data_IF_418439444795
#
_entry.id   IF_418439444795
#
_cell.length_a   1.000
_cell.length_b   1.000
_cell.length_c   1.000
_cell.angle_alpha   90.00
_cell.angle_beta   90.00
_cell.angle_gamma   90.00
#
_symmetry.space_group_name_H-M   'P 1'
#
loop_
_entity.id
_entity.type
_entity.pdbx_description
1 polymer ?
#
# COMPACT_ATOMS: atom_id res chain seq x y z
N UNK A 1 -16.50 3.65 -6.97
CA UNK A 1 -15.34 2.53 -5.87
C UNK A 1 -16.32 1.43 -5.94
N UNK A 2 -15.71 0.02 -5.84
CA UNK A 2 -16.46 -1.10 -5.67
C UNK A 2 -17.04 -1.24 -4.99
N UNK A 3 -18.28 -1.63 -4.49
CA UNK A 3 -19.22 -1.94 -3.25
C UNK A 3 -18.47 -2.82 -2.49
N UNK A 4 -17.80 -2.98 -1.91
CA UNK A 4 -16.50 -3.75 -0.85
C UNK A 4 -17.92 -4.17 0.40
N UNK A 5 -19.14 -4.72 0.41
CA UNK A 5 -19.80 -5.71 1.13
C UNK A 5 -18.49 -6.27 2.49
N UNK A 6 -19.64 -6.24 3.59
CA UNK A 6 -18.13 -7.28 4.87
C UNK A 6 -19.16 -8.22 4.77
N UNK A 7 -18.62 -9.33 4.80
CA UNK A 7 -19.18 -10.97 4.90
C UNK A 7 -20.21 -10.80 6.57
N UNK A 8 -21.67 -10.26 6.46
CA UNK A 8 -21.81 -10.45 7.76
C UNK A 8 -22.44 -11.99 7.87
N UNK A 9 -22.28 -12.54 8.78
CA UNK A 9 -22.31 -13.86 9.01
C UNK A 9 -23.52 -14.23 10.27
N UNK A 10 -24.56 -14.31 10.36
CA UNK A 10 -25.78 -13.95 11.08
C UNK A 10 -25.89 -15.85 11.63
N UNK A 11 -25.90 -15.72 13.22
CA UNK A 11 -26.29 -17.65 13.54
C UNK A 11 -27.79 -17.19 14.30
N UNK A 12 -28.23 -18.35 14.65
CA UNK A 12 -29.54 -18.43 15.67
C UNK A 12 -29.66 -17.92 16.79
N UNK A 13 -28.58 -17.97 17.13
CA UNK A 13 -28.35 -17.10 18.58
C UNK A 13 -28.12 -15.72 19.15
N UNK A 14 -28.01 -14.68 17.75
CA UNK A 14 -27.73 -13.31 17.86
C UNK A 14 -25.94 -13.22 18.32
N UNK A 15 -25.59 -13.94 18.58
CA UNK A 15 -23.95 -13.78 19.11
C UNK A 15 -23.53 -12.89 17.69
N UNK A 16 -23.05 -11.69 17.42
CA UNK A 16 -22.17 -11.28 16.36
C UNK A 16 -21.05 -11.58 16.49
N UNK A 17 -20.81 -12.08 16.02
CA UNK A 17 -18.81 -12.59 15.69
C UNK A 17 -18.44 -11.78 14.99
N UNK A 18 -17.70 -10.65 14.88
CA UNK A 18 -17.28 -9.48 13.70
C UNK A 18 -16.15 -10.29 13.53
N UNK A 19 -16.40 -10.98 12.11
CA UNK A 19 -15.85 -11.24 10.66
C UNK A 19 -13.93 -11.71 10.95
N UNK A 20 -13.67 -12.84 10.35
CA UNK A 20 -12.70 -13.29 9.65
C UNK A 20 -12.21 -12.45 8.40
N UNK A 21 -11.05 -11.49 9.25
CA UNK A 21 -10.15 -10.28 8.47
C UNK A 21 -10.63 -11.04 6.95
N UNK A 22 -10.92 -9.93 6.14
CA UNK A 22 -10.90 -10.98 4.76
C UNK A 22 -9.91 -10.77 4.55
N UNK A 23 -9.70 -12.01 3.57
CA UNK A 23 -7.86 -12.08 3.03
C UNK A 23 -7.28 -10.98 1.98
N UNK A 24 -6.55 -10.79 1.67
CA UNK A 24 -6.39 -9.85 0.65
C UNK A 24 -6.96 -10.73 -0.95
N UNK A 25 -6.36 -12.15 -0.60
CA UNK A 25 -6.96 -12.86 -1.92
C UNK A 25 -8.49 -12.73 -2.19
N UNK A 26 -9.42 -12.51 -1.34
CA UNK A 26 -10.70 -12.21 -1.23
C UNK A 26 -11.29 -10.97 -2.00
N UNK A 27 -10.62 -10.06 -1.43
CA UNK A 27 -10.84 -8.44 -1.68
C UNK A 27 -9.82 -8.38 -3.17
N UNK A 28 -9.04 -8.76 -3.40
CA UNK A 28 -8.39 -9.19 -5.23
C UNK A 28 -9.43 -9.16 -5.81
N UNK A 29 -10.27 -10.91 -5.60
CA UNK A 29 -11.22 -11.37 -6.61
C UNK A 29 -12.32 -9.96 -6.93
N UNK A 30 -13.11 -9.49 -4.98
CA UNK A 30 -13.98 -8.43 -5.56
C UNK A 30 -13.14 -7.57 -6.47
N UNK A 31 -12.46 -6.80 -6.13
CA UNK A 31 -11.63 -5.74 -6.96
C UNK A 31 -11.83 -6.29 -8.28
N UNK A 32 -11.39 -7.67 -8.72
CA UNK A 32 -11.20 -7.68 -10.28
C UNK A 32 -13.18 -8.19 -10.48
N UNK A 33 -13.92 -8.66 -10.11
CA UNK A 33 -15.11 -8.47 -10.48
C UNK A 33 -15.96 -7.26 -10.36
N UNK A 34 -15.95 -6.38 -9.40
CA UNK A 34 -16.30 -5.05 -9.73
C UNK A 34 -15.55 -3.58 -10.98
N UNK A 35 -14.55 -4.27 -11.09
CA UNK A 35 -13.48 -3.32 -12.30
C UNK A 35 -13.42 -3.93 -13.09
N UNK A 36 -13.53 -3.62 -14.33
CA UNK A 36 -13.19 -4.05 -15.82
C UNK A 36 -11.85 -3.29 -15.86
N UNK A 37 -10.92 -3.71 -15.33
CA UNK A 37 -9.17 -3.30 -15.08
C UNK A 37 -8.72 -4.39 -15.56
N UNK A 38 -7.80 -4.35 -17.04
CA UNK A 38 -6.78 -5.05 -16.88
C UNK A 38 -5.52 -5.18 -16.34
N UNK A 39 -5.42 -4.29 -15.02
CA UNK A 39 -3.71 -4.10 -14.75
C UNK A 39 -3.80 -5.02 -13.34
N UNK A 40 -3.15 -6.20 -13.33
CA UNK A 40 -3.14 -6.44 -12.08
C UNK A 40 -2.31 -5.72 -11.26
N UNK A 41 -1.49 -4.98 -11.46
CA UNK A 41 -0.55 -4.23 -10.21
C UNK A 41 -2.13 -3.09 -9.76
N UNK A 42 -2.72 -2.85 -10.64
CA UNK A 42 -3.97 -1.27 -10.06
C UNK A 42 -4.96 -2.55 -9.01
N UNK A 43 -5.37 -3.64 -9.71
CA UNK A 43 -6.32 -4.68 -8.82
C UNK A 43 -5.60 -4.64 -7.39
N UNK A 44 -4.39 -4.74 -7.56
CA UNK A 44 -3.91 -5.67 -6.03
C UNK A 44 -3.87 -4.22 -5.33
N UNK A 45 -3.00 -2.94 -6.24
CA UNK A 45 -3.00 -1.96 -5.35
C UNK A 45 -4.27 -1.05 -4.54
N UNK A 46 -5.32 -1.38 -5.61
CA UNK A 46 -6.61 -0.98 -4.77
C UNK A 46 -7.53 -1.94 -3.17
N UNK A 47 -6.69 -3.26 -3.89
CA UNK A 47 -7.22 -4.70 -2.76
C UNK A 47 -6.24 -4.00 -1.45
N UNK A 48 -5.23 -3.28 -1.66
CA UNK A 48 -4.05 -3.61 -0.40
C UNK A 48 -4.65 -1.94 0.34
N UNK A 49 -4.87 -1.02 -0.09
CA UNK A 49 -5.55 0.38 0.01
C UNK A 49 -6.92 -0.25 1.05
N UNK A 50 -7.59 -0.70 0.42
CA UNK A 50 -8.72 -1.25 1.27
C UNK A 50 -8.69 -2.07 2.43
N UNK A 51 -7.27 -3.13 2.47
CA UNK A 51 -7.06 -4.10 3.23
C UNK A 51 -6.16 -3.11 4.49
N UNK A 52 -5.75 -2.10 4.14
CA UNK A 52 -4.87 -1.38 5.45
C UNK A 52 -6.35 -0.80 5.79
N UNK A 53 -6.87 -0.06 5.40
CA UNK A 53 -8.19 0.73 5.89
C UNK A 53 -9.20 0.07 6.75
N UNK A 54 -9.30 -1.36 6.32
CA UNK A 54 -10.23 -1.93 7.18
C UNK A 54 -9.72 -3.29 8.29
N UNK A 55 -8.25 -3.10 8.51
CA UNK A 55 -7.77 -3.95 9.30
C UNK A 55 -6.70 -3.65 9.90
N UNK A 56 -6.13 -2.65 9.47
CA UNK A 56 -4.78 -1.80 10.46
C UNK A 56 -5.36 -0.49 10.78
N UNK A 57 -4.77 -0.69 12.31
CA UNK A 57 -4.95 0.93 12.88
C UNK A 57 -3.98 1.95 12.67
N UNK A 58 -3.75 3.13 12.62
CA UNK A 58 -2.66 3.78 12.55
C UNK A 58 -1.72 4.21 13.31
N UNK A 59 -0.74 3.93 12.71
CA UNK A 59 0.62 3.59 13.44
C UNK A 59 0.88 5.01 14.79
N UNK A 60 0.19 6.02 14.40
CA UNK A 60 0.67 7.56 14.96
C UNK A 60 -0.76 7.55 15.94
N UNK A 61 -1.63 7.71 15.91
CA UNK A 61 -2.59 7.40 16.44
C UNK A 61 -3.62 6.53 17.58
N UNK A 62 -3.43 4.92 16.64
CA UNK A 62 -3.47 4.01 17.57
C UNK A 62 -5.25 4.04 16.95
N UNK A 63 -5.97 4.61 16.35
CA UNK A 63 -7.45 4.58 16.02
C UNK A 63 -7.34 4.17 14.67
N UNK A 64 -8.38 3.42 13.88
CA UNK A 64 -8.67 2.78 13.13
C UNK A 64 -9.75 3.61 11.88
N UNK A 65 -9.69 4.97 12.39
CA UNK A 65 -10.30 5.75 10.64
C UNK A 65 -9.13 6.28 10.06
N UNK A 66 -9.51 5.34 9.23
CA UNK A 66 -9.06 5.49 7.69
C UNK A 66 -9.57 5.88 6.50
N UNK A 67 -10.09 7.27 5.77
CA UNK A 67 -10.52 7.17 4.82
C UNK A 67 -9.77 7.38 3.66
N UNK A 68 -10.36 6.98 2.22
CA UNK A 68 -9.78 6.90 1.32
C UNK A 68 -9.46 8.47 0.24
N UNK A 69 -8.08 8.60 0.08
CA UNK A 69 -7.89 9.93 -0.63
C UNK A 69 -9.00 10.52 -2.12
N UNK A 70 -9.01 11.22 -2.90
CA UNK A 70 -9.53 11.73 -4.12
C UNK A 70 -8.86 10.69 -5.26
N UNK A 71 -9.51 10.25 -6.38
CA UNK A 71 -8.94 8.97 -7.17
C UNK A 71 -7.63 10.32 -7.92
N UNK A 72 -7.03 9.96 -8.29
CA UNK A 72 -5.70 11.30 -9.19
C UNK A 72 -5.30 12.18 -7.97
N UNK A 73 -5.29 12.38 -6.43
CA UNK A 73 -4.54 12.75 -6.19
C UNK A 73 -3.39 12.17 -5.61
N UNK A 74 -2.28 12.97 -5.86
CA UNK A 74 -0.69 12.67 -6.35
C UNK A 74 0.08 11.68 -5.15
N UNK A 75 0.82 10.56 -4.81
CA UNK A 75 1.18 10.33 -3.67
C UNK A 75 0.24 10.06 -2.75
N UNK A 76 -0.62 10.45 -2.29
CA UNK A 76 -1.90 10.05 -1.32
C UNK A 76 -2.82 8.90 -1.31
N UNK A 77 -2.88 7.97 -0.83
CA UNK A 77 -3.93 6.72 -1.54
C UNK A 77 -5.24 6.86 0.29
N UNK A 78 -4.33 6.90 1.36
CA UNK A 78 -5.35 7.13 2.50
C UNK A 78 -5.19 8.38 3.71
N UNK A 79 -6.04 8.83 4.27
CA UNK A 79 -5.18 9.57 5.45
C UNK A 79 -5.92 9.11 6.61
N UNK A 80 -5.95 9.64 8.18
CA UNK A 80 -6.45 8.55 9.19
C UNK A 80 -7.30 10.07 9.37
N UNK A 81 -8.33 10.10 9.92
CA UNK A 81 -8.96 11.50 10.13
C UNK A 81 -8.78 11.52 11.20
N UNK A 82 -8.05 10.84 12.52
CA UNK A 82 -8.47 11.27 13.71
C UNK A 82 -6.45 11.87 14.10
N UNK A 83 -5.75 12.16 13.49
CA UNK A 83 -4.48 12.66 13.00
C UNK A 83 -4.04 13.34 12.00
N UNK A 84 -4.79 13.30 11.12
CA UNK A 84 -4.86 14.11 9.73
C UNK A 84 -3.55 13.16 9.09
N UNK A 85 -3.01 11.84 9.77
CA UNK A 85 -1.66 11.81 9.10
C UNK A 85 -1.78 10.78 7.11
N UNK A 86 -1.42 11.38 6.70
CA UNK A 86 -1.40 11.05 4.66
C UNK A 86 -0.56 9.82 4.59
N UNK A 87 -1.25 8.93 3.68
CA UNK A 87 -0.18 7.50 3.79
C UNK A 87 -0.37 7.32 2.25
N UNK A 88 0.59 7.15 1.72
CA UNK A 88 0.79 6.02 0.70
C UNK A 88 0.94 4.69 0.69
N UNK A 89 -0.29 3.41 0.36
CA UNK A 89 0.01 2.27 0.28
C UNK A 89 0.55 1.62 -0.78
N UNK A 90 1.62 1.03 -0.61
CA UNK A 90 2.43 0.15 -2.32
C UNK A 90 2.42 -1.89 -2.06
N UNK A 91 2.10 -2.26 -2.82
CA UNK A 91 1.74 -3.79 -2.99
C UNK A 91 3.40 -4.05 -3.20
N UNK A 92 4.00 -5.40 -2.87
CA UNK A 92 4.83 -5.90 -3.03
C UNK A 92 5.01 -7.24 -3.19
N UNK A 93 4.97 -7.95 -4.51
CA UNK A 93 5.39 -9.49 -4.35
C UNK A 93 6.20 -9.75 -3.86
N UNK A 94 6.51 -10.72 -3.15
CA UNK A 94 7.69 -11.12 -2.20
C UNK A 94 7.84 -12.62 -1.94
N UNK A 95 8.83 -13.34 -1.59
CA UNK A 95 8.80 -14.33 -0.85
C UNK A 95 9.61 -14.23 0.36
N UNK A 96 9.23 -15.19 1.69
CA UNK A 96 9.94 -15.48 2.58
C UNK A 96 10.79 -15.17 2.85
N UNK A 97 11.94 -15.58 2.56
CA UNK A 97 13.54 -15.39 2.40
C UNK A 97 13.19 -13.83 1.73
N UNK A 98 12.99 -13.04 1.18
CA UNK A 98 12.80 -12.01 0.39
C UNK A 98 12.65 -10.87 2.02
N UNK A 99 11.21 -11.15 2.42
CA UNK A 99 11.23 -11.06 3.95
C UNK A 99 11.77 -11.08 4.71
N UNK A 100 12.90 -12.13 5.18
CA UNK A 100 13.42 -11.97 6.08
C UNK A 100 15.14 -11.33 5.95
N UNK A 101 15.58 -11.08 4.92
CA UNK A 101 16.30 -10.28 4.66
C UNK A 101 16.04 -8.97 4.85
N UNK A 102 14.37 -8.70 4.62
CA UNK A 102 14.22 -7.25 4.29
C UNK A 102 14.07 -6.88 6.63
N UNK A 103 13.81 -7.56 7.40
CA UNK A 103 13.99 -7.70 8.63
C UNK A 103 15.14 -7.59 9.18
N UNK A 104 15.96 -8.31 8.67
CA UNK A 104 17.67 -8.35 8.76
C UNK A 104 18.44 -7.66 8.72
N UNK A 105 18.06 -6.98 7.30
CA UNK A 105 19.10 -5.59 7.29
C UNK A 105 17.81 -4.35 7.73
N UNK A 106 16.64 -4.45 8.36
CA UNK A 106 16.16 -3.06 8.10
C UNK A 106 15.73 -2.15 7.43
N UNK A 107 15.82 -2.28 5.70
CA UNK A 107 15.98 -1.74 4.29
C UNK A 107 15.06 -2.70 3.74
N UNK A 108 14.32 -1.55 2.78
CA UNK A 108 13.68 -1.98 1.62
C UNK A 108 13.62 -1.17 0.49
N UNK A 109 14.09 -1.89 -0.89
CA UNK A 109 13.80 -1.25 -2.03
C UNK A 109 12.88 -1.53 -2.91
N UNK A 110 12.74 -0.26 -3.43
CA UNK A 110 11.06 -0.63 -4.54
C UNK A 110 10.76 0.52 -5.46
N UNK A 111 10.31 0.30 -6.22
CA UNK A 111 10.06 1.41 -7.31
C UNK A 111 8.73 2.83 -7.05
N UNK A 112 9.61 3.76 -7.26
CA UNK A 112 8.07 5.03 -6.77
C UNK A 112 7.85 5.42 -8.08
N UNK A 113 6.91 6.22 -7.73
CA UNK A 113 6.24 7.47 -8.96
C UNK A 113 7.23 8.00 -9.87
N UNK A 114 6.69 9.16 -10.51
CA UNK A 114 7.87 9.42 -10.91
C UNK A 114 8.70 10.42 -10.09
N UNK A 115 9.87 10.50 -10.52
CA UNK A 115 10.81 11.38 -9.99
C UNK A 115 10.49 12.57 -9.23
N UNK A 116 10.16 13.58 -9.86
CA UNK A 116 10.28 14.80 -9.99
C UNK A 116 9.11 14.97 -8.61
N UNK A 117 7.84 14.62 -9.01
CA UNK A 117 7.02 14.15 -8.03
C UNK A 117 6.81 13.11 -6.97
N UNK A 118 7.48 12.62 -6.84
CA UNK A 118 8.15 11.57 -5.38
C UNK A 118 8.82 12.75 -4.73
N UNK A 119 10.08 13.39 -5.25
CA UNK A 119 10.94 14.80 -4.53
C UNK A 119 9.94 15.40 -3.47
N UNK A 120 8.88 16.19 -4.22
CA UNK A 120 7.76 17.48 -4.23
C UNK A 120 7.52 16.73 -2.82
N UNK A 121 7.22 15.71 -2.66
CA UNK A 121 6.12 14.97 -1.97
C UNK A 121 6.29 14.41 -0.81
N UNK A 122 7.98 14.58 -0.11
CA UNK A 122 8.84 14.62 1.15
C UNK A 122 8.23 15.83 1.67
N UNK A 123 8.31 16.63 1.47
CA UNK A 123 7.59 18.33 2.54
C UNK A 123 5.95 17.79 2.56
N UNK A 124 4.96 16.34 1.75
CA UNK A 124 4.10 16.23 2.45
C UNK A 124 3.75 15.73 3.77
N UNK A 125 5.01 15.24 4.34
CA UNK A 125 4.92 14.67 5.42
C UNK A 125 3.94 13.16 5.00
N UNK A 126 4.32 12.06 3.93
CA UNK A 126 3.87 10.69 4.09
C UNK A 126 4.21 9.72 4.44
N UNK A 127 3.57 9.39 5.39
CA UNK A 127 3.92 8.09 5.65
C UNK A 127 3.55 6.60 4.84
N UNK A 128 4.12 5.68 4.95
CA UNK A 128 4.06 4.85 3.85
C UNK A 128 3.71 3.23 4.62
N UNK A 129 2.78 2.56 4.09
CA UNK A 129 2.81 1.44 4.34
C UNK A 129 3.24 0.57 2.97
N UNK A 130 3.30 -0.38 3.23
CA UNK A 130 4.00 -1.76 1.69
C UNK A 130 3.52 -3.20 2.32
N UNK A 131 2.67 -3.70 1.88
CA UNK A 131 2.03 -5.15 2.03
C UNK A 131 3.12 -5.86 0.89
N UNK A 132 3.52 -6.77 1.90
CA UNK A 132 4.62 -7.69 1.33
C UNK A 132 3.62 -9.17 1.23
N UNK A 133 3.07 -9.50 0.18
CA UNK A 133 2.52 -10.62 -0.32
C UNK A 133 3.19 -11.69 -1.47
N UNK A 134 2.42 -12.97 -1.12
CA UNK A 134 2.88 -14.01 -2.19
C UNK A 134 1.81 -13.77 -3.18
N UNK A 135 2.73 -13.80 -4.61
CA UNK A 135 1.82 -13.47 -5.45
C UNK A 135 0.80 -14.72 -6.28
N UNK A 136 1.09 -15.80 -5.76
CA UNK A 136 0.34 -16.77 -6.42
C UNK A 136 -1.24 -17.14 -5.61
N UNK A 137 -0.92 -16.92 -4.30
CA UNK A 137 -2.24 -16.71 -3.09
C UNK A 137 -2.50 -15.39 -2.83
N UNK A 138 -1.73 -14.65 -3.37
CA UNK A 138 -2.33 -12.78 -2.77
C UNK A 138 -2.01 -13.30 -1.20
N UNK A 139 -1.64 -14.29 -0.38
CA UNK A 139 -1.72 -14.69 1.06
C UNK A 139 -0.31 -13.35 1.79
N UNK A 140 -0.92 -12.35 2.44
CA UNK A 140 -0.03 -11.43 2.97
C UNK A 140 1.41 -11.72 4.05
N UNK A 141 2.50 -12.12 3.59
CA UNK A 141 3.54 -12.24 4.08
C UNK A 141 3.95 -11.38 5.33
N UNK A 142 3.81 -10.14 5.05
CA UNK A 142 4.33 -9.10 6.24
C UNK A 142 3.92 -7.60 5.64
N UNK A 143 3.29 -6.63 6.73
CA UNK A 143 3.43 -5.33 6.76
C UNK A 143 4.26 -4.52 6.99
N UNK A 144 5.04 -3.68 6.00
CA UNK A 144 5.85 -2.46 6.49
C UNK A 144 5.15 -1.51 7.03
N UNK A 145 5.63 -0.61 7.64
CA UNK A 145 5.24 0.75 7.56
C UNK A 145 6.55 2.07 8.14
N UNK A 146 6.58 2.59 7.59
CA UNK A 146 7.96 3.61 7.09
C UNK A 146 7.17 4.84 7.38
N UNK A 147 7.86 5.74 8.45
CA UNK A 147 7.32 6.51 8.75
C UNK A 147 8.19 8.16 8.12
N UNK A 148 7.30 8.71 7.32
CA UNK A 148 7.39 10.58 7.06
C UNK A 148 9.51 10.96 7.35
N UNK A 149 10.00 10.84 8.24
CA UNK A 149 10.90 11.59 9.07
C UNK A 149 11.84 10.55 8.80
N UNK A 150 11.52 9.21 7.95
CA UNK A 150 12.66 8.27 8.10
C UNK A 150 12.94 8.33 6.20
N UNK A 151 12.23 9.31 5.46
CA UNK A 151 12.11 9.54 4.15
C UNK A 151 12.68 11.04 3.67
N UNK A 152 14.14 10.74 3.36
CA UNK A 152 14.98 12.20 2.51
C UNK A 152 15.08 12.29 0.93
N UNK A 153 15.97 13.11 0.76
CA UNK A 153 15.87 13.03 -1.23
C UNK A 153 16.61 12.07 -1.45
N UNK A 154 17.78 11.79 -0.16
CA UNK A 154 18.86 10.46 -0.28
C UNK A 154 18.19 8.87 -0.59
N UNK A 155 16.88 8.87 0.02
CA UNK A 155 16.34 7.62 -0.14
C UNK A 155 16.15 7.55 -1.79
N UNK A 156 15.36 8.71 -2.67
CA UNK A 156 14.85 8.54 -3.69
C UNK A 156 16.13 8.82 -4.62
N UNK A 157 16.60 7.81 -5.58
CA UNK A 157 17.30 7.78 -6.83
C UNK A 157 16.95 8.10 -8.47
N UNK A 158 16.97 8.77 -9.41
CA UNK A 158 16.48 8.29 -10.08
C UNK A 158 16.77 7.45 -11.41
N UNK A 159 15.64 6.82 -12.44
CA UNK A 159 15.66 5.77 -12.95
C UNK A 159 15.72 6.82 -14.19
N UNK A 160 16.74 5.72 -15.60
CA UNK A 160 16.58 5.98 -17.03
C UNK A 160 15.48 6.80 -17.46
N UNK A 161 15.10 8.18 -17.69
CA UNK A 161 13.61 8.40 -18.82
C UNK A 161 13.66 7.44 -19.65
N UNK A 162 12.29 6.67 -19.94
CA UNK A 162 11.38 6.00 -20.97
C UNK A 162 11.98 6.20 -22.07
N UNK A 163 12.25 5.39 -23.08
CA UNK A 163 12.71 5.68 -24.56
C UNK A 163 11.70 6.62 -25.16
N UNK A 164 12.00 7.23 -26.32
CA UNK A 164 11.11 8.18 -27.11
C UNK A 164 10.23 7.24 -27.64
N UNK A 165 10.51 6.02 -27.90
CA UNK A 165 9.62 4.87 -28.29
C UNK A 165 8.19 4.43 -27.06
N UNK A 166 8.37 4.97 -26.48
CA UNK A 166 7.23 4.14 -25.47
C UNK A 166 6.09 5.21 -25.00
N UNK A 167 5.21 4.65 -24.67
CA UNK A 167 3.87 4.89 -24.50
C UNK A 167 4.06 6.64 -23.69
N UNK A 168 4.99 6.96 -22.68
CA UNK A 168 5.29 7.37 -21.95
C UNK A 168 6.81 8.04 -21.82
N UNK A 169 7.15 8.30 -23.15
CA UNK A 169 8.27 9.24 -24.02
C UNK A 169 8.97 10.38 -22.74
N UNK A 170 10.01 10.14 -22.24
CA UNK A 170 10.88 11.09 -21.65
C UNK A 170 10.32 10.66 -20.14
N UNK A 171 9.32 10.33 -19.47
CA UNK A 171 9.02 9.85 -18.31
C UNK A 171 10.00 9.33 -17.76
N UNK A 172 10.27 9.89 -16.60
CA UNK A 172 11.61 9.44 -15.30
C UNK A 172 10.86 9.04 -14.21
N UNK A 173 11.13 7.35 -13.71
CA UNK A 173 10.57 7.27 -12.77
C UNK A 173 11.59 7.49 -12.00
N UNK A 174 11.52 6.56 -10.23
CA UNK A 174 12.06 6.86 -9.32
C UNK A 174 12.79 4.94 -9.02
N UNK A 175 13.67 4.85 -7.92
CA UNK A 175 13.62 3.81 -6.88
C UNK A 175 13.71 4.88 -5.22
N UNK A 176 13.22 3.78 -4.86
CA UNK A 176 13.13 4.51 -3.02
C UNK A 176 13.75 3.65 -2.55
N UNK A 177 14.59 4.00 -1.55
CA UNK A 177 15.20 3.14 -0.26
C UNK A 177 14.65 3.40 0.79
N UNK A 178 14.02 2.61 1.30
CA UNK A 178 13.52 2.75 2.69
C UNK A 178 14.35 2.29 4.18
N UNK A 179 14.81 2.92 4.76
CA UNK A 179 15.69 2.77 5.79
C UNK A 179 14.67 2.79 7.28
N UNK A 180 14.96 1.95 8.29
CA UNK A 180 14.63 2.18 9.65
C UNK A 180 13.24 1.47 9.59
N UNK A 181 12.27 0.71 9.08
CA UNK A 181 11.04 0.12 8.93
C UNK A 181 10.74 -0.83 10.35
N UNK A 182 9.32 -0.28 10.62
CA UNK A 182 9.04 -0.84 10.75
C UNK A 182 7.72 -2.16 11.03
N UNK A 183 7.56 -3.51 11.18
CA UNK A 183 7.18 -4.51 11.11
C UNK A 183 5.95 -4.13 11.70
N UNK A 184 4.69 -4.53 10.76
CA UNK A 184 3.55 -4.33 11.76
C UNK A 184 2.81 -5.89 11.97
N UNK A 185 3.12 -7.20 11.01
CA UNK A 185 2.73 -8.31 11.35
C UNK A 185 3.44 -9.40 11.76
#
# INVERSE_FOLDING_TARGET
>A
MPIIYNKIEINYNNTIYIINKMKLSDIVSQVKENNNWKSESRIVGEACEYYIKSNIKCVRCNDNNFEKCKTNEQSKDLICISCNQKIQVKAKSSTQKQVNNIKNKNKFKTIGGEYSTTLKNINEQIDYFIILYEKQSYKIINILYIKNENISSDCITPRKPLSITAKRAGWQGCNILFDNIQIII
#
